data_IF_854071351476
#
_entry.id   IF_854071351476
#
_cell.length_a   1.000
_cell.length_b   1.000
_cell.length_c   1.000
_cell.angle_alpha   90.00
_cell.angle_beta   90.00
_cell.angle_gamma   90.00
#
_symmetry.space_group_name_H-M   'P 1'
#
loop_
_entity.id
_entity.type
_entity.pdbx_description
1 polymer ?
#
# COMPACT_ATOMS: atom_id res chain seq x y z
N UNK A 1 11.26 -12.81 -11.09
CA UNK A 1 9.72 -12.38 -12.07
C UNK A 1 8.58 -13.48 -11.76
N UNK A 2 7.68 -13.22 -12.32
CA UNK A 2 6.17 -14.12 -11.78
C UNK A 2 6.00 -15.17 -13.31
N UNK A 3 6.71 -14.64 -14.31
CA UNK A 3 6.99 -15.72 -15.63
C UNK A 3 8.18 -16.07 -15.76
N UNK A 4 8.71 -17.04 -16.76
CA UNK A 4 9.74 -17.53 -17.12
C UNK A 4 10.58 -17.95 -16.46
N UNK A 5 11.97 -18.31 -17.05
CA UNK A 5 12.99 -18.79 -15.71
C UNK A 5 13.17 -17.57 -14.53
N UNK A 6 13.01 -18.03 -13.31
CA UNK A 6 13.32 -17.11 -12.32
C UNK A 6 15.13 -16.89 -12.76
N UNK A 7 15.73 -15.59 -12.33
CA UNK A 7 16.93 -14.61 -12.57
C UNK A 7 16.71 -14.13 -11.04
N UNK A 8 18.03 -14.05 -10.10
CA UNK A 8 18.46 -13.73 -9.68
C UNK A 8 19.30 -12.07 -9.88
N UNK A 9 17.78 -11.40 -8.80
CA UNK A 9 18.38 -9.84 -8.75
C UNK A 9 19.41 -9.83 -7.76
N UNK A 10 20.33 -9.01 -8.06
CA UNK A 10 21.85 -8.41 -7.44
C UNK A 10 21.05 -6.85 -6.87
N UNK A 11 20.46 -7.00 -5.82
CA UNK A 11 20.24 -5.63 -5.06
C UNK A 11 21.97 -5.05 -4.30
N UNK A 12 22.25 -3.98 -4.19
CA UNK A 12 23.04 -2.98 -3.34
C UNK A 12 22.49 -2.52 -2.07
N UNK A 13 23.26 -2.74 -1.19
CA UNK A 13 23.22 -2.07 0.51
C UNK A 13 22.10 -0.37 0.02
N UNK A 14 23.08 -0.23 -0.58
CA UNK A 14 22.63 1.69 -0.72
C UNK A 14 21.37 1.60 -1.87
N UNK A 15 21.26 0.60 -2.32
CA UNK A 15 19.51 0.66 -3.01
C UNK A 15 18.37 0.07 -2.08
N UNK A 16 18.80 -0.47 -1.46
CA UNK A 16 18.05 -0.81 -0.15
C UNK A 16 17.76 0.41 0.81
N UNK A 17 18.50 1.22 1.02
CA UNK A 17 18.54 2.17 1.85
C UNK A 17 17.99 3.85 1.30
N UNK A 18 18.24 3.86 0.19
CA UNK A 18 17.75 4.87 -0.55
C UNK A 18 15.97 4.41 -1.31
N UNK A 19 16.28 3.16 -1.16
CA UNK A 19 14.56 3.37 -0.52
C UNK A 19 13.38 2.92 0.53
N UNK A 20 14.40 2.88 1.58
CA UNK A 20 14.14 2.86 2.81
C UNK A 20 13.60 4.77 3.06
N UNK A 21 14.96 5.53 2.44
CA UNK A 21 14.88 6.86 2.48
C UNK A 21 13.32 7.65 1.78
N UNK A 22 13.02 6.93 0.65
CA UNK A 22 11.97 7.58 -0.13
C UNK A 22 10.48 7.02 1.13
N UNK A 23 10.73 5.63 1.43
CA UNK A 23 9.57 5.23 1.85
C UNK A 23 9.01 5.84 3.49
N UNK A 24 10.58 6.12 4.30
CA UNK A 24 10.44 7.31 5.53
C UNK A 24 9.95 8.28 5.36
N UNK A 25 10.13 8.63 4.61
CA UNK A 25 9.59 10.29 3.88
C UNK A 25 8.45 10.45 3.33
N UNK A 26 7.44 9.81 2.90
CA UNK A 26 6.10 9.23 2.91
C UNK A 26 5.28 8.99 4.08
N UNK A 27 6.21 7.92 4.25
CA UNK A 27 5.23 7.49 5.78
C UNK A 27 5.13 8.82 7.07
N UNK A 28 6.06 9.40 6.73
CA UNK A 28 6.98 10.45 7.86
C UNK A 28 5.18 11.25 8.56
N UNK A 29 4.43 11.58 8.08
CA UNK A 29 2.64 12.18 8.47
C UNK A 29 2.38 11.05 9.31
N UNK A 30 2.56 9.82 9.30
CA UNK A 30 1.51 8.70 9.69
C UNK A 30 2.46 8.50 10.69
N UNK A 31 3.97 8.31 10.58
CA UNK A 31 4.52 7.91 12.14
C UNK A 31 4.43 9.23 12.81
N UNK A 32 4.84 10.28 12.87
CA UNK A 32 4.92 11.36 13.64
C UNK A 32 3.42 11.85 14.38
N UNK A 33 2.20 11.31 14.21
CA UNK A 33 0.98 11.32 14.92
C UNK A 33 0.98 10.25 15.84
N UNK A 34 2.01 8.88 16.01
CA UNK A 34 1.74 8.07 16.38
C UNK A 34 2.96 7.61 16.46
N UNK A 35 3.33 6.24 17.59
CA UNK A 35 4.28 5.82 17.93
C UNK A 35 3.88 4.77 16.64
N UNK A 36 5.21 4.13 15.66
CA UNK A 36 5.28 3.56 14.71
C UNK A 36 5.25 1.83 14.76
N UNK A 37 3.79 1.09 14.68
CA UNK A 37 3.57 -0.30 15.27
C UNK A 37 3.07 -1.08 13.66
N UNK A 38 3.93 -2.18 13.42
CA UNK A 38 3.85 -2.69 11.96
C UNK A 38 3.96 -4.21 12.81
N UNK A 39 2.26 -4.96 11.65
CA UNK A 39 2.38 -6.38 11.81
C UNK A 39 2.79 -7.09 10.28
N UNK A 40 3.83 -7.66 10.53
CA UNK A 40 4.48 -8.31 9.85
C UNK A 40 3.98 -10.36 9.33
N UNK A 41 3.97 -10.21 8.07
CA UNK A 41 3.15 -11.09 7.68
C UNK A 41 3.10 -11.91 6.32
N UNK A 42 4.08 -10.88 5.58
CA UNK A 42 4.48 -11.51 4.28
C UNK A 42 6.05 -12.11 4.64
N UNK A 43 6.08 -13.11 3.25
CA UNK A 43 7.55 -13.84 3.04
C UNK A 43 8.55 -12.48 3.42
N UNK A 44 9.81 -13.08 4.61
CA UNK A 44 10.54 -12.29 4.45
C UNK A 44 11.48 -11.85 3.03
N UNK A 45 11.66 -13.28 2.73
CA UNK A 45 12.42 -13.72 1.82
C UNK A 45 11.84 -12.54 0.26
N UNK A 46 10.94 -12.20 0.43
CA UNK A 46 10.24 -11.06 -0.89
C UNK A 46 10.66 -9.93 -0.20
N UNK A 47 11.49 -8.94 -1.73
CA UNK A 47 11.72 -7.70 -1.88
C UNK A 47 11.23 -6.93 -1.14
N UNK A 48 9.76 -7.01 -1.15
CA UNK A 48 8.83 -6.05 -0.49
C UNK A 48 9.10 -5.73 0.62
N UNK A 49 8.71 -7.28 1.45
CA UNK A 49 8.94 -7.32 3.15
C UNK A 49 10.13 -7.60 3.78
N UNK A 50 10.99 -8.01 3.23
CA UNK A 50 12.33 -7.85 3.34
C UNK A 50 13.10 -6.15 3.56
N UNK A 51 12.59 -4.89 2.75
CA UNK A 51 12.65 -3.49 2.78
C UNK A 51 12.18 -3.18 4.13
N UNK A 52 10.84 -3.49 3.83
CA UNK A 52 10.00 -2.78 5.16
C UNK A 52 10.37 -3.38 6.55
N UNK A 53 11.11 -4.38 6.70
CA UNK A 53 12.25 -4.71 7.74
C UNK A 53 12.87 -3.65 8.17
N UNK A 54 13.94 -2.87 7.24
CA UNK A 54 14.87 -1.71 7.61
C UNK A 54 14.23 -0.69 7.65
N UNK A 55 13.22 -0.50 6.77
CA UNK A 55 11.87 1.17 7.56
C UNK A 55 11.50 1.08 9.21
N UNK A 56 11.52 -0.17 9.37
CA UNK A 56 10.63 -0.45 10.55
C UNK A 56 11.91 0.15 11.61
N UNK A 57 12.91 -1.04 11.39
CA UNK A 57 14.08 -0.31 12.18
C UNK A 57 14.69 1.06 12.14
N UNK A 58 14.50 1.53 10.91
CA UNK A 58 15.19 3.13 10.94
C UNK A 58 13.99 3.99 11.80
N UNK A 59 12.26 3.88 11.72
CA UNK A 59 11.50 4.67 12.31
C UNK A 59 11.40 4.25 13.69
N UNK A 60 12.33 3.35 14.13
CA UNK A 60 12.09 2.71 15.61
C UNK A 60 10.63 2.05 15.95
N UNK A 61 10.25 1.13 14.80
CA UNK A 61 8.67 1.04 15.23
C UNK A 61 8.89 -0.20 15.85
N UNK A 62 7.64 -0.67 17.06
CA UNK A 62 7.19 -1.64 17.09
C UNK A 62 6.72 -2.85 16.33
N UNK A 63 7.47 -3.84 16.09
CA UNK A 63 6.91 -5.03 15.09
C UNK A 63 6.28 -6.14 15.77
N UNK A 64 5.04 -6.66 15.04
CA UNK A 64 4.75 -7.67 15.44
C UNK A 64 4.52 -8.45 14.04
N UNK A 65 5.00 -9.87 14.38
CA UNK A 65 4.89 -10.96 13.37
C UNK A 65 3.32 -11.82 13.41
N UNK A 66 2.57 -12.13 12.69
CA UNK A 66 1.76 -12.84 12.47
C UNK A 66 1.92 -14.49 12.61
N UNK A 67 1.08 -15.05 13.48
CA UNK A 67 1.02 -16.31 13.79
C UNK A 67 0.53 -17.32 12.43
N UNK A 68 -0.62 -16.81 11.90
CA UNK A 68 -0.61 -17.63 10.56
C UNK A 68 -1.58 -16.67 9.65
N UNK A 69 -2.35 -17.04 8.09
CA UNK A 69 -2.78 -15.83 7.68
C UNK A 69 -4.38 -16.45 8.39
N UNK A 70 -5.13 -16.88 8.76
CA UNK A 70 -6.17 -17.78 9.50
C UNK A 70 -6.12 -16.29 10.81
N UNK A 71 -5.27 -16.35 11.52
CA UNK A 71 -5.02 -15.43 12.78
C UNK A 71 -4.91 -13.99 12.70
N UNK A 72 -4.69 -13.67 11.22
CA UNK A 72 -4.22 -12.17 10.94
C UNK A 72 -4.99 -11.13 11.42
N UNK A 73 -6.40 -11.49 11.06
CA UNK A 73 -6.97 -10.83 12.14
C UNK A 73 -7.83 -10.06 13.56
N UNK A 74 -7.59 -11.37 13.77
CA UNK A 74 -6.86 -11.69 15.46
C UNK A 74 -5.84 -10.87 16.12
N UNK A 75 -4.89 -11.39 14.89
CA UNK A 75 -3.30 -10.96 15.51
C UNK A 75 -3.15 -8.77 15.39
N UNK A 76 -4.22 -8.28 14.30
CA UNK A 76 -4.32 -7.15 14.02
C UNK A 76 -5.07 -6.19 15.30
N UNK A 77 -6.14 -6.97 15.94
CA UNK A 77 -6.67 -6.61 17.23
C UNK A 77 -6.33 -6.51 18.07
N UNK A 78 -5.16 -7.35 18.55
CA UNK A 78 -3.74 -7.55 19.80
C UNK A 78 -2.39 -6.58 19.54
N UNK A 79 -1.90 -6.57 18.34
CA UNK A 79 -1.07 -5.86 17.86
C UNK A 79 -1.24 -4.08 17.92
N UNK A 80 -2.55 -4.11 16.93
CA UNK A 80 -2.91 -2.58 16.74
C UNK A 80 -1.99 -1.82 16.30
N UNK A 81 -2.08 -2.41 14.86
CA UNK A 81 -0.99 -1.81 13.92
C UNK A 81 -1.15 -0.55 13.48
N UNK A 82 -0.64 0.74 13.64
CA UNK A 82 -0.67 2.06 12.66
C UNK A 82 -0.30 1.97 10.99
N UNK A 83 0.48 0.88 10.87
CA UNK A 83 0.80 0.40 9.36
C UNK A 83 0.87 -0.72 9.19
N UNK A 84 0.13 -1.31 7.86
CA UNK A 84 0.32 -2.57 7.74
C UNK A 84 0.33 -2.80 6.24
N UNK A 85 1.74 -3.48 5.47
CA UNK A 85 1.92 -3.73 4.66
C UNK A 85 0.74 -5.13 3.89
N UNK A 86 0.16 -4.86 2.76
CA UNK A 86 -0.28 -6.48 2.22
C UNK A 86 -0.35 -5.97 0.91
N UNK A 87 -0.82 -7.69 0.42
CA UNK A 87 -1.04 -7.34 -1.04
C UNK A 87 -2.55 -7.71 -1.68
N UNK A 88 -2.84 -7.65 -2.98
CA UNK A 88 -3.87 -7.40 -3.93
C UNK A 88 -4.81 -8.45 -3.43
N UNK A 89 -4.54 -9.68 -2.90
CA UNK A 89 -5.25 -10.78 -2.80
C UNK A 89 -5.68 -10.61 -1.18
N UNK A 90 -5.55 -10.30 -0.53
CA UNK A 90 -5.84 -9.61 0.74
C UNK A 90 -6.85 -8.74 0.82
N UNK A 91 -6.46 -7.35 0.20
CA UNK A 91 -7.48 -6.91 -0.01
C UNK A 91 -9.09 -7.16 -0.84
N UNK A 92 -9.14 -7.52 -1.40
CA UNK A 92 -10.03 -8.72 -2.16
C UNK A 92 -10.94 -9.40 -1.19
N UNK A 93 -9.82 -10.58 -0.42
CA UNK A 93 -10.74 -11.41 0.54
C UNK A 93 -11.41 -10.07 1.60
N UNK A 94 -10.49 -9.05 2.10
CA UNK A 94 -10.90 -8.43 3.18
C UNK A 94 -12.53 -7.70 2.14
N UNK A 95 -12.44 -6.85 1.08
CA UNK A 95 -13.27 -6.77 0.48
C UNK A 95 -14.74 -7.45 0.37
N UNK A 96 -14.67 -8.96 0.14
CA UNK A 96 -15.72 -9.69 -0.27
C UNK A 96 -16.15 -10.27 1.85
N UNK A 97 -15.49 -10.28 2.44
CA UNK A 97 -15.69 -10.34 3.64
C UNK A 97 -16.45 -9.56 4.03
N UNK A 98 -16.29 -7.83 4.40
CA UNK A 98 -17.13 -6.88 4.80
C UNK A 98 -18.29 -6.84 4.74
N UNK A 99 -18.34 -7.36 2.65
CA UNK A 99 -19.83 -7.15 1.88
C UNK A 99 -20.90 -7.88 2.27
N UNK A 100 -20.03 -9.17 2.61
CA UNK A 100 -21.36 -10.27 3.14
C UNK A 100 -21.71 -9.95 4.34
N UNK A 101 -20.87 -9.56 5.28
CA UNK A 101 -21.78 -8.33 6.57
C UNK A 101 -22.49 -7.90 6.58
N UNK A 102 -22.21 -6.64 5.18
CA UNK A 102 -22.62 -5.24 5.00
C UNK A 102 -24.58 -5.75 4.36
N UNK A 103 -24.03 -6.93 3.59
CA UNK A 103 -25.77 -7.66 2.73
C UNK A 103 -26.66 -8.07 4.00
N UNK A 104 -25.81 -8.95 5.03
CA UNK A 104 -26.74 -9.22 6.01
C UNK A 104 -27.45 -7.81 7.11
N UNK A 105 -26.87 -6.78 7.03
CA UNK A 105 -27.83 -6.00 7.58
C UNK A 105 -29.01 -5.59 6.79
N UNK A 106 -29.92 -5.14 7.98
CA UNK A 106 -31.30 -4.56 7.04
C UNK A 106 -31.50 -3.29 7.90
N UNK A 107 -32.66 -2.96 7.39
CA UNK A 107 -33.24 -1.37 7.95
C UNK A 107 -32.39 -0.01 8.01
N UNK A 108 -32.31 0.25 9.23
CA UNK A 108 -31.45 1.92 9.73
C UNK A 108 -29.96 1.31 9.79
N UNK A 109 -29.85 0.12 10.28
CA UNK A 109 -28.26 -0.22 9.73
C UNK A 109 -27.70 0.13 8.16
N UNK A 110 -28.78 -0.76 7.18
CA UNK A 110 -28.29 -1.03 6.08
C UNK A 110 -28.30 0.63 5.23
N UNK A 111 -29.22 1.45 5.96
CA UNK A 111 -29.59 2.67 5.19
C UNK A 111 -28.52 4.04 5.63
N UNK A 112 -27.65 3.14 6.60
CA UNK A 112 -26.34 4.24 7.53
C UNK A 112 -25.37 3.40 6.64
N UNK A 113 -25.25 2.24 6.57
CA UNK A 113 -23.80 1.62 5.16
C UNK A 113 -23.74 2.38 4.11
N UNK A 114 -25.40 2.11 3.27
CA UNK A 114 -25.41 2.71 2.31
C UNK A 114 -24.88 4.41 2.21
N UNK A 115 -25.51 4.75 2.98
CA UNK A 115 -24.78 6.86 3.38
C UNK A 115 -23.79 6.72 3.00
N UNK A 116 -22.63 6.02 4.55
CA UNK A 116 -21.26 5.86 4.52
C UNK A 116 -20.61 5.83 3.44
N UNK A 117 -20.99 5.28 2.31
CA UNK A 117 -20.11 4.49 0.91
C UNK A 117 -20.35 6.03 0.43
N UNK A 118 -21.50 6.46 0.03
CA UNK A 118 -22.16 7.18 -0.75
C UNK A 118 -21.53 8.94 -0.05
N UNK A 119 -21.23 9.22 1.03
CA UNK A 119 -20.70 10.10 1.94
C UNK A 119 -18.73 10.37 1.14
N UNK A 120 -18.22 8.92 1.76
CA UNK A 120 -16.82 8.43 1.57
C UNK A 120 -16.40 8.80 0.33
N UNK A 121 -17.34 8.21 -0.82
CA UNK A 121 -17.20 8.85 -2.29
C UNK A 121 -17.21 10.02 -2.79
N UNK A 122 -18.14 10.91 -2.08
CA UNK A 122 -17.62 12.01 -2.56
C UNK A 122 -16.53 12.56 -1.90
N UNK A 123 -16.11 12.15 -0.71
CA UNK A 123 -15.12 12.52 0.31
C UNK A 123 -13.63 12.39 -1.14
N UNK A 124 -13.48 11.11 -1.38
CA UNK A 124 -12.17 10.69 -2.16
C UNK A 124 -12.26 11.64 -3.56
N UNK A 125 -13.41 11.86 -3.91
CA UNK A 125 -13.99 12.92 -5.43
C UNK A 125 -13.76 14.00 -4.91
N UNK A 126 -13.06 14.64 -3.90
CA UNK A 126 -12.85 15.86 -2.81
C UNK A 126 -13.94 16.92 -3.49
N UNK A 127 -15.79 16.11 -2.90
CA UNK A 127 -16.49 17.42 -3.38
C UNK A 127 -17.24 17.88 -2.08
N UNK A 128 -17.83 19.05 -2.55
CA UNK A 128 -18.16 19.92 -1.05
C UNK A 128 -19.00 19.39 -0.56
N UNK A 129 -19.30 18.75 0.64
CA UNK A 129 -20.12 18.05 1.84
C UNK A 129 -21.12 19.35 2.30
N UNK A 130 -22.51 19.43 1.59
CA UNK A 130 -23.65 20.33 2.34
C UNK A 130 -23.14 20.41 3.94
N UNK A 131 -23.84 21.37 4.76
CA UNK A 131 -23.84 21.11 6.03
C UNK A 131 -24.66 19.81 7.35
N UNK A 132 -25.79 19.51 6.44
CA UNK A 132 -26.17 18.60 6.49
C UNK A 132 -25.71 17.22 6.12
N UNK A 133 -25.15 17.47 5.04
CA UNK A 133 -23.98 15.49 4.52
C UNK A 133 -22.69 16.00 5.34
N UNK A 134 -22.19 17.08 6.01
CA UNK A 134 -21.20 16.75 7.48
C UNK A 134 -21.53 16.60 8.60
N UNK A 135 -23.02 16.45 8.88
CA UNK A 135 -23.35 16.41 9.91
C UNK A 135 -23.36 14.75 10.15
N UNK A 136 -24.08 14.31 8.54
CA UNK A 136 -24.35 12.82 8.58
C UNK A 136 -23.21 12.01 8.70
N UNK A 137 -21.57 12.63 8.14
CA UNK A 137 -20.59 12.04 7.82
C UNK A 137 -20.34 12.10 8.87
N UNK A 138 -20.45 13.14 10.70
CA UNK A 138 -19.92 12.79 11.43
C UNK A 138 -20.27 11.30 11.91
N UNK A 139 -21.78 11.13 11.72
CA UNK A 139 -22.67 9.49 12.39
C UNK A 139 -22.15 8.60 12.15
N UNK A 140 -22.53 8.24 10.55
CA UNK A 140 -21.49 7.57 9.59
C UNK A 140 -19.71 7.34 10.57
N UNK A 141 -18.99 7.91 10.58
CA UNK A 141 -17.72 7.74 11.32
C UNK A 141 -17.87 7.08 12.35
N UNK A 142 -18.42 7.29 13.14
CA UNK A 142 -18.57 6.95 14.87
C UNK A 142 -19.59 5.78 14.89
N UNK A 143 -20.54 5.11 13.92
CA UNK A 143 -21.36 4.25 14.30
C UNK A 143 -21.19 3.18 12.80
N UNK A 144 -20.37 3.31 11.81
CA UNK A 144 -20.25 2.46 10.97
C UNK A 144 -18.47 2.38 10.80
N UNK A 145 -17.30 3.82 10.55
CA UNK A 145 -15.94 3.59 10.25
C UNK A 145 -15.51 3.21 11.57
N UNK A 146 -15.58 4.13 12.82
CA UNK A 146 -15.03 3.27 13.73
C UNK A 146 -15.40 1.82 13.95
N UNK A 147 -16.33 1.58 13.79
CA UNK A 147 -16.75 0.24 14.36
C UNK A 147 -15.40 -1.05 13.40
N UNK A 148 -15.58 -0.60 12.25
CA UNK A 148 -14.93 -1.53 11.16
C UNK A 148 -13.48 -1.29 11.67
N UNK A 149 -13.00 0.07 11.43
CA UNK A 149 -11.38 0.12 12.25
C UNK A 149 -11.00 -0.68 13.70
N UNK A 150 -11.86 -0.67 14.67
CA UNK A 150 -11.84 -1.44 15.92
C UNK A 150 -11.65 -2.91 15.69
N UNK A 151 -11.80 -3.36 14.48
CA UNK A 151 -11.69 -4.80 14.31
C UNK A 151 -10.70 -5.11 13.37
N UNK A 152 -9.90 -3.78 13.18
CA UNK A 152 -8.44 -3.75 12.83
C UNK A 152 -7.65 -3.19 13.88
N UNK A 153 -8.17 -3.10 15.48
CA UNK A 153 -6.99 -2.65 16.56
C UNK A 153 -7.27 -1.28 16.60
N UNK A 154 -8.21 -0.51 15.80
CA UNK A 154 -8.56 0.51 16.12
C UNK A 154 -7.71 1.90 15.66
N UNK A 155 -6.43 1.71 15.27
CA UNK A 155 -5.04 2.45 15.51
C UNK A 155 -4.66 2.80 13.88
N UNK A 156 -4.76 1.95 13.17
CA UNK A 156 -4.67 1.55 11.99
C UNK A 156 -4.35 2.96 10.76
N UNK A 157 -3.60 3.81 10.18
CA UNK A 157 -3.39 5.07 10.05
C UNK A 157 -3.37 4.60 8.65
N UNK A 158 -2.76 3.42 8.36
CA UNK A 158 -2.66 3.25 6.78
C UNK A 158 -2.60 1.66 6.21
N UNK A 159 -2.96 1.06 5.24
CA UNK A 159 -2.36 0.19 4.75
C UNK A 159 -1.87 0.09 3.37
N UNK A 160 -0.88 -0.49 3.08
CA UNK A 160 0.27 0.06 1.91
C UNK A 160 0.03 -1.22 0.75
N UNK A 161 -0.54 -1.24 0.09
CA UNK A 161 -0.78 -2.03 -1.04
C UNK A 161 0.38 -2.32 -2.01
N UNK A 162 1.05 -3.53 -2.10
CA UNK A 162 2.21 -3.74 -3.41
C UNK A 162 2.22 -4.80 -3.85
N UNK A 163 2.98 -4.96 -4.32
CA UNK A 163 3.05 -6.73 -5.06
C UNK A 163 2.52 -6.83 -6.16
N UNK A 164 1.64 -5.82 -6.87
CA UNK A 164 0.45 -5.83 -7.82
C UNK A 164 -0.50 -4.76 -7.93
N UNK A 165 -1.13 -4.67 -8.99
CA UNK A 165 -2.25 -3.89 -8.83
C UNK A 165 -3.57 -4.22 -8.06
N UNK A 166 -3.75 -3.24 -7.50
CA UNK A 166 -5.00 -3.01 -6.64
C UNK A 166 -5.89 -2.89 -7.61
N UNK A 167 -7.48 -3.53 -7.52
CA UNK A 167 -8.50 -2.96 -8.24
C UNK A 167 -9.14 -1.94 -7.28
N UNK A 168 -9.82 -0.76 -8.30
CA UNK A 168 -9.70 0.65 -8.14
C UNK A 168 -11.02 0.10 -7.29
N UNK A 169 -12.15 -0.42 -7.30
CA UNK A 169 -13.84 -0.26 -6.66
C UNK A 169 -13.10 -0.83 -5.19
N UNK A 170 -12.32 -1.73 -5.10
CA UNK A 170 -11.53 -2.19 -3.62
C UNK A 170 -10.70 -0.88 -2.72
N UNK A 171 -10.00 -0.58 -3.75
CA UNK A 171 -9.23 0.82 -3.13
C UNK A 171 -10.76 1.85 -2.74
N UNK A 172 -11.08 1.72 -3.49
CA UNK A 172 -12.40 3.66 -3.12
C UNK A 172 -13.34 2.69 -2.13
N UNK A 173 -13.24 1.36 -2.23
CA UNK A 173 -14.27 1.06 -0.96
C UNK A 173 -13.94 1.28 0.21
N UNK A 174 -12.37 0.54 0.49
CA UNK A 174 -11.64 0.51 1.59
C UNK A 174 -11.49 1.98 2.31
N UNK A 175 -11.04 2.60 1.26
CA UNK A 175 -10.94 4.45 2.01
C UNK A 175 -12.09 4.69 2.20
N UNK A 176 -13.33 4.36 1.60
CA UNK A 176 -14.52 5.30 1.95
C UNK A 176 -15.57 4.58 3.54
N UNK A 177 -14.91 3.57 3.43
CA UNK A 177 -15.62 3.09 4.96
C UNK A 177 -14.28 2.95 6.14
N UNK A 178 -13.34 3.90 5.63
CA UNK A 178 -12.40 4.48 7.04
C UNK A 178 -11.34 3.05 6.99
N UNK A 179 -10.83 2.39 6.30
CA UNK A 179 -9.75 1.87 6.00
C UNK A 179 -8.81 2.38 5.10
N UNK A 180 -7.77 3.17 5.34
CA UNK A 180 -7.43 4.13 4.43
C UNK A 180 -6.13 2.97 3.92
N UNK A 181 -6.04 2.96 2.54
CA UNK A 181 -5.38 2.04 1.46
C UNK A 181 -4.57 2.83 0.50
N UNK A 182 -3.44 2.78 0.86
CA UNK A 182 -2.26 3.71 -0.51
C UNK A 182 -1.86 2.52 -1.45
N UNK A 183 -1.66 2.48 -2.58
CA UNK A 183 -1.24 1.82 -3.23
C UNK A 183 -0.08 2.10 -3.85
N UNK A 184 1.05 1.20 -3.95
CA UNK A 184 2.50 1.70 -4.35
C UNK A 184 2.59 0.87 -5.69
N UNK A 185 3.84 1.30 -6.76
CA UNK A 185 4.23 0.50 -7.38
C UNK A 185 5.89 -0.28 -7.44
N UNK A 186 6.44 -0.94 -8.44
CA UNK A 186 7.48 -1.37 -7.63
C UNK A 186 7.69 -3.10 -8.45
N UNK A 187 8.67 -3.48 -8.30
CA UNK A 187 9.83 -4.21 -8.63
C UNK A 187 10.81 -5.01 -7.70
N UNK A 188 11.25 -5.64 -7.80
CA UNK A 188 12.71 -6.31 -7.31
C UNK A 188 13.45 -5.75 -7.96
N UNK A 189 13.78 -5.34 -9.29
CA UNK A 189 15.51 -5.11 -9.82
C UNK A 189 15.19 -3.17 -9.21
N UNK A 190 13.92 -2.91 -8.37
CA UNK A 190 14.06 -1.49 -8.27
C UNK A 190 14.08 -1.37 -6.57
N UNK A 191 14.37 -2.27 -5.88
CA UNK A 191 14.69 -2.23 -4.15
C UNK A 191 13.60 -2.06 -3.70
N UNK A 192 12.53 -2.56 -3.51
CA UNK A 192 12.00 -2.56 -4.69
C UNK A 192 10.70 -1.70 -4.80
N UNK A 193 10.02 -0.20 -3.97
CA UNK A 193 9.22 0.38 -4.38
C UNK A 193 9.74 1.60 -5.01
N UNK A 194 9.26 2.16 -6.41
CA UNK A 194 9.62 2.85 -7.23
C UNK A 194 8.36 4.57 -6.93
N UNK A 195 7.15 3.99 -6.59
CA UNK A 195 6.07 4.93 -6.29
C UNK A 195 4.62 4.58 -5.20
N UNK A 196 4.59 5.45 -4.31
CA UNK A 196 3.30 5.05 -3.42
C UNK A 196 2.91 6.52 -3.23
N UNK A 197 1.65 6.13 -2.94
CA UNK A 197 0.47 7.16 -3.24
C UNK A 197 0.73 7.97 -1.59
N UNK A 198 0.48 9.07 -1.55
CA UNK A 198 0.67 10.02 -0.37
C UNK A 198 -0.57 9.74 0.45
N UNK A 199 -0.25 10.05 1.77
CA UNK A 199 -1.36 9.57 3.10
C UNK A 199 -2.31 10.77 2.68
N UNK A 200 -2.06 12.49 2.26
CA UNK A 200 -2.92 13.25 2.61
C UNK A 200 -3.71 13.31 1.39
N UNK A 201 -3.02 13.14 -0.21
CA UNK A 201 -3.24 12.77 -1.17
C UNK A 201 -3.57 11.00 -2.23
N UNK A 202 -4.32 10.52 -1.31
CA UNK A 202 -5.20 9.44 -2.12
C UNK A 202 -5.04 9.43 -3.66
N UNK A 203 -5.01 8.95 -4.63
CA UNK A 203 -5.59 9.01 -5.94
C UNK A 203 -5.98 7.60 -6.07
N UNK A 204 -6.58 6.78 -6.19
CA UNK A 204 -6.69 5.08 -5.69
C UNK A 204 -6.58 4.62 -7.67
N UNK A 205 -6.84 5.58 -8.37
CA UNK A 205 -6.42 5.07 -9.82
C UNK A 205 -5.49 4.72 -10.09
N UNK A 206 -4.40 5.63 -9.22
CA UNK A 206 -2.90 5.54 -9.97
C UNK A 206 -2.15 4.83 -8.31
N UNK A 207 -0.45 5.22 -8.62
CA UNK A 207 0.31 4.50 -7.99
C UNK A 207 1.10 5.51 -6.96
N UNK A 208 1.12 6.71 -7.06
CA UNK A 208 1.49 7.83 -6.32
C UNK A 208 2.81 8.63 -7.23
N UNK A 209 3.08 9.73 -6.81
CA UNK A 209 4.32 9.79 -7.44
C UNK A 209 5.68 8.90 -6.89
N UNK A 210 6.60 9.29 -8.17
CA UNK A 210 7.75 8.54 -7.34
C UNK A 210 8.39 8.92 -5.98
N UNK A 211 9.46 8.28 -5.51
CA UNK A 211 10.35 8.85 -4.52
C UNK A 211 10.73 9.80 -5.19
N UNK A 212 11.47 10.63 -4.05
CA UNK A 212 12.10 11.46 -3.81
C UNK A 212 14.01 11.33 -4.79
N UNK A 213 13.77 9.88 -4.43
CA UNK A 213 15.82 9.20 -4.63
C UNK A 213 14.95 8.71 -5.72
N UNK A 214 13.89 8.40 -6.59
CA UNK A 214 14.31 7.99 -7.85
C UNK A 214 13.84 8.93 -9.10
N UNK A 215 14.41 8.49 -10.34
CA UNK A 215 13.91 9.53 -11.12
C UNK A 215 12.69 8.07 -12.06
N UNK A 216 11.96 9.04 -12.68
CA UNK A 216 11.17 8.19 -13.72
C UNK A 216 10.42 9.00 -14.75
N UNK A 217 10.31 7.99 -15.70
CA UNK A 217 10.16 8.53 -16.73
C UNK A 217 8.64 7.67 -18.06
N UNK A 218 8.26 7.85 -18.73
CA UNK A 218 7.04 6.95 -19.66
C UNK A 218 8.22 7.69 -20.93
N UNK A 219 8.77 6.22 -21.64
CA UNK A 219 9.27 6.13 -23.06
C UNK A 219 8.10 6.05 -23.89
N UNK A 220 8.31 6.78 -24.94
CA UNK A 220 7.66 7.07 -26.05
C UNK A 220 6.42 5.95 -26.73
N UNK A 221 6.90 4.32 -26.61
CA UNK A 221 6.01 3.33 -26.00
C UNK A 221 5.34 3.21 -24.91
N UNK A 222 4.99 3.92 -23.86
CA UNK A 222 4.28 3.82 -22.89
C UNK A 222 4.75 3.34 -21.95
N UNK A 223 6.23 2.55 -21.75
CA UNK A 223 6.99 1.71 -20.28
C UNK A 223 7.54 2.85 -19.82
N UNK A 224 7.45 2.27 -18.49
CA UNK A 224 8.20 2.75 -17.42
C UNK A 224 9.85 2.94 -16.93
N UNK A 225 10.49 3.89 -17.22
CA UNK A 225 11.93 3.87 -17.10
C UNK A 225 11.85 4.00 -15.55
N UNK A 226 13.17 3.72 -15.07
CA UNK A 226 13.49 4.05 -13.68
C UNK A 226 15.25 4.03 -13.44
N UNK A 227 15.34 5.70 -12.59
CA UNK A 227 16.81 5.67 -12.61
C UNK A 227 16.74 6.18 -11.53
N UNK A 228 17.90 5.38 -10.75
CA UNK A 228 18.43 5.83 -9.27
C UNK A 228 19.17 4.93 -8.38
N UNK A 229 19.46 5.34 -7.30
CA UNK A 229 20.35 4.51 -6.69
C UNK A 229 19.43 2.78 -6.19
N UNK A 230 18.29 2.99 -6.09
CA UNK A 230 17.39 1.59 -6.34
C UNK A 230 17.59 0.70 -6.83
N UNK A 231 17.86 1.46 -8.35
CA UNK A 231 18.74 0.11 -9.61
C UNK A 231 19.29 -0.68 -9.16
N UNK A 232 18.84 -2.37 -9.31
CA UNK A 232 19.47 -3.20 -9.23
C UNK A 232 21.01 -3.40 -9.68
N UNK A 233 22.35 -4.10 -9.80
CA UNK A 233 22.95 -3.97 -10.22
C UNK A 233 23.26 -4.90 -10.91
N UNK A 234 22.49 -5.58 -11.74
CA UNK A 234 22.06 -6.36 -12.72
C UNK A 234 21.36 -8.18 -12.20
N UNK A 235 21.15 -8.71 -12.93
CA UNK A 235 20.93 -10.18 -13.08
C UNK A 235 22.20 -11.24 -12.68
N UNK A 236 22.08 -12.34 -11.54
CA UNK A 236 23.00 -13.06 -10.96
C UNK A 236 23.59 -14.20 -11.79
N UNK A 237 24.68 -13.81 -12.97
CA UNK A 237 25.42 -14.58 -13.70
C UNK A 237 24.75 -14.36 -15.11
N UNK A 238 24.15 -13.53 -15.52
CA UNK A 238 23.22 -13.02 -16.33
C UNK A 238 23.80 -11.79 -17.18
N UNK A 239 24.55 -11.38 -17.72
CA UNK A 239 25.07 -10.21 -17.89
C UNK A 239 24.23 -9.53 -19.66
N UNK A 240 24.14 -10.52 -20.48
CA UNK A 240 22.97 -10.13 -21.30
C UNK A 240 21.62 -9.85 -20.77
N UNK A 241 21.09 -10.62 -20.89
CA UNK A 241 20.06 -10.10 -19.93
C UNK A 241 19.58 -9.02 -19.05
N UNK A 242 20.69 -8.65 -17.95
CA UNK A 242 21.21 -7.05 -17.14
C UNK A 242 21.16 -6.36 -18.36
N UNK A 243 21.92 -6.37 -19.60
CA UNK A 243 21.93 -5.17 -20.61
C UNK A 243 20.49 -4.67 -21.38
N UNK A 244 20.36 -5.98 -21.56
CA UNK A 244 18.48 -5.81 -22.17
C UNK A 244 18.36 -4.54 -21.22
N UNK A 245 17.62 -4.69 -20.10
CA UNK A 245 16.95 -4.11 -19.10
C UNK A 245 17.38 -2.70 -18.60
N UNK A 246 18.52 -2.87 -18.50
CA UNK A 246 19.28 -1.65 -17.83
C UNK A 246 20.21 -1.15 -19.20
N UNK A 247 19.88 0.13 -19.70
CA UNK A 247 20.19 1.20 -21.03
C UNK A 247 20.88 2.54 -20.19
N UNK A 248 21.57 2.56 -20.49
CA UNK A 248 22.14 3.89 -20.24
C UNK A 248 22.42 4.78 -18.94
N UNK A 249 21.92 3.66 -17.59
CA UNK A 249 21.48 3.68 -16.27
C UNK A 249 19.98 3.86 -16.12
N UNK A 250 18.72 3.80 -17.12
CA UNK A 250 17.91 3.55 -16.68
C UNK A 250 17.25 1.86 -16.91
N UNK A 251 16.40 1.52 -15.66
CA UNK A 251 15.96 0.16 -15.81
C UNK A 251 15.15 0.47 -16.43
N UNK A 252 14.37 -0.65 -17.61
CA UNK A 252 13.65 -0.71 -18.15
C UNK A 252 12.50 -1.58 -17.86
N UNK A 253 11.25 -1.54 -17.25
CA UNK A 253 10.51 -1.86 -16.16
C UNK A 253 10.26 -3.26 -16.91
N UNK A 254 9.27 -3.36 -18.40
CA UNK A 254 8.06 -3.83 -18.81
C UNK A 254 6.95 -3.25 -18.62
N UNK A 255 6.68 -2.77 -17.36
CA UNK A 255 5.29 -2.00 -17.31
C UNK A 255 5.25 -0.99 -18.14
N UNK A 256 4.02 -0.54 -18.17
CA UNK A 256 3.13 0.09 -19.06
C UNK A 256 2.76 1.38 -17.92
N UNK A 257 2.89 2.48 -18.39
CA UNK A 257 2.34 3.49 -17.53
C UNK A 257 1.40 4.80 -18.05
#
# INVERSE_FOLDING_TARGET
GTSGNPKGVVLSHGGILSNCEGAVELIKPLIEKKDPKFLTWLPLSHSYEHTIQFIQIIVGAKVYYAESLEKLISNMSIAQPTIMTAVPRFYQNLYTKININFDKQKGIKRKLINTTLKLGQKILQKENLSLSEKILNFICNILVRKKIQNQFGGKLQAFVSGGGALDQNIGEFLNTIGLPTLQGYGLTEASPVVSCNLPDLVKVETVGPPFRTNKVRIAEDGEILVKGENVMLGYWNQKEETEKVIKDGWLHTGDIG
#
